data_IF_327360689854
#
_entry.id   IF_327360689854
#
_cell.length_a   1.000
_cell.length_b   1.000
_cell.length_c   1.000
_cell.angle_alpha   90.00
_cell.angle_beta   90.00
_cell.angle_gamma   90.00
#
_symmetry.space_group_name_H-M   'P 1'
#
loop_
_entity.id
_entity.type
_entity.pdbx_description
1 polymer ?
#
# COMPACT_ATOMS: atom_id res chain seq x y z
N UNK A 1 5.84 -1.00 -25.83
CA UNK A 1 4.62 0.20 -25.40
C UNK A 1 4.86 1.58 -24.76
N UNK A 2 4.44 2.60 -25.02
CA UNK A 2 4.90 3.87 -24.19
C UNK A 2 3.37 3.75 -23.20
N UNK A 3 3.79 4.27 -21.73
CA UNK A 3 2.97 4.34 -21.09
C UNK A 3 3.02 5.47 -20.52
N UNK A 4 2.21 6.21 -20.25
CA UNK A 4 1.58 7.44 -19.82
C UNK A 4 1.77 7.70 -18.15
N UNK A 5 1.63 8.13 -16.87
CA UNK A 5 1.22 8.28 -15.85
C UNK A 5 1.48 9.68 -15.33
N UNK A 6 -0.40 9.93 -14.83
CA UNK A 6 -0.32 11.65 -14.65
C UNK A 6 -0.39 11.43 -13.50
N UNK A 7 -0.15 12.70 -12.27
CA UNK A 7 0.05 13.17 -11.30
C UNK A 7 -0.99 14.07 -10.69
N UNK A 8 -2.16 13.98 -10.44
CA UNK A 8 -3.10 15.15 -10.56
C UNK A 8 -3.04 15.51 -9.26
N UNK A 9 -2.60 17.04 -8.74
CA UNK A 9 -2.65 17.78 -7.52
C UNK A 9 -3.75 17.65 -7.02
N UNK A 10 -5.17 17.86 -7.84
CA UNK A 10 -6.45 18.18 -7.14
C UNK A 10 -7.76 17.28 -7.48
N UNK A 11 -8.89 17.26 -6.91
CA UNK A 11 -9.62 16.36 -7.62
C UNK A 11 -10.65 17.46 -8.80
N UNK A 12 -10.30 18.52 -8.71
CA UNK A 12 -10.73 18.97 -10.52
C UNK A 12 -9.79 18.22 -11.58
N UNK A 13 -8.54 18.53 -11.61
CA UNK A 13 -7.67 17.56 -12.13
C UNK A 13 -8.03 16.12 -12.70
N UNK A 14 -8.51 15.48 -11.73
CA UNK A 14 -7.99 14.58 -11.54
C UNK A 14 -9.41 14.48 -12.63
N UNK A 15 -10.68 14.41 -12.24
CA UNK A 15 -11.90 14.18 -13.03
C UNK A 15 -11.59 15.19 -14.38
N UNK A 16 -11.04 16.66 -14.49
CA UNK A 16 -11.23 16.72 -15.90
C UNK A 16 -9.73 15.69 -16.82
N UNK A 17 -9.00 14.82 -16.06
CA UNK A 17 -8.31 13.33 -16.49
C UNK A 17 -9.41 12.63 -17.23
N UNK A 18 -9.82 12.21 -15.94
CA UNK A 18 -11.00 11.00 -16.52
C UNK A 18 -12.25 11.13 -17.54
N UNK A 19 -12.66 12.76 -17.15
CA UNK A 19 -13.42 13.07 -18.64
C UNK A 19 -12.67 12.80 -19.89
N UNK A 20 -11.48 12.97 -19.83
CA UNK A 20 -10.98 13.36 -21.58
C UNK A 20 -10.91 12.31 -21.53
N UNK A 21 -10.52 10.98 -20.82
CA UNK A 21 -10.40 9.55 -21.10
C UNK A 21 -11.48 8.47 -22.05
N UNK A 22 -12.64 8.85 -20.69
CA UNK A 22 -13.68 8.59 -21.38
C UNK A 22 -14.08 9.38 -22.94
N UNK A 23 -14.03 10.43 -23.10
CA UNK A 23 -14.51 10.87 -24.15
C UNK A 23 -13.52 10.39 -25.45
N UNK A 24 -12.30 9.80 -25.31
CA UNK A 24 -11.48 9.67 -25.99
C UNK A 24 -11.72 7.94 -25.98
N UNK A 25 -12.99 7.18 -25.17
CA UNK A 25 -12.46 5.47 -24.39
C UNK A 25 -11.38 4.92 -24.88
N UNK A 26 -10.47 5.85 -23.99
CA UNK A 26 -9.36 5.45 -23.54
C UNK A 26 -9.44 4.66 -21.70
N UNK A 27 -9.63 3.21 -22.52
CA UNK A 27 -9.39 2.89 -20.81
C UNK A 27 -8.38 3.05 -19.94
N UNK A 28 -8.84 3.30 -18.71
CA UNK A 28 -7.87 3.59 -17.59
C UNK A 28 -7.95 2.71 -16.18
N UNK A 29 -7.05 2.49 -15.46
CA UNK A 29 -7.22 1.58 -14.19
C UNK A 29 -6.89 2.70 -13.54
N UNK A 30 -8.19 2.32 -12.44
CA UNK A 30 -7.93 2.72 -11.10
C UNK A 30 -6.79 2.34 -10.38
N UNK A 31 -5.43 2.07 -10.10
CA UNK A 31 -5.04 1.76 -8.84
C UNK A 31 -5.48 1.87 -7.56
N UNK A 32 -6.05 1.08 -7.27
CA UNK A 32 -6.69 1.69 -5.39
C UNK A 32 -5.55 1.84 -4.76
N UNK A 33 -5.48 2.95 -3.80
CA UNK A 33 -4.49 2.82 -2.74
C UNK A 33 -4.63 1.79 -2.05
N UNK A 34 -3.53 1.18 -1.94
CA UNK A 34 -3.30 -0.28 -1.58
C UNK A 34 -3.23 0.29 -0.05
N UNK A 35 -4.28 -0.37 0.98
CA UNK A 35 -4.03 -0.03 2.30
C UNK A 35 -2.66 -0.30 2.67
N UNK A 36 -1.75 0.12 3.57
CA UNK A 36 -0.27 -0.42 3.54
C UNK A 36 -0.46 -1.73 4.26
N UNK A 37 -1.81 -2.15 5.02
CA UNK A 37 -1.77 -3.91 5.46
C UNK A 37 -1.92 -4.53 3.85
N UNK A 38 -2.84 -4.08 3.31
CA UNK A 38 -3.20 -4.76 1.57
C UNK A 38 -1.40 -5.18 1.05
N UNK A 39 -0.94 -3.60 1.04
CA UNK A 39 0.43 -3.94 0.48
C UNK A 39 1.63 -4.92 1.14
N UNK A 40 1.39 -4.78 2.37
CA UNK A 40 1.97 -5.69 3.69
C UNK A 40 1.93 -7.69 3.19
N UNK A 41 0.24 -7.67 3.08
CA UNK A 41 0.12 -8.88 2.79
C UNK A 41 -0.38 -9.48 1.06
N UNK A 42 0.53 -8.36 -0.21
CA UNK A 42 0.45 -8.73 -0.91
C UNK A 42 2.11 -9.36 -1.62
N UNK A 43 3.11 -9.08 -0.12
CA UNK A 43 4.23 -9.65 -0.77
C UNK A 43 4.75 -10.85 -0.01
N UNK A 44 4.87 -11.92 -0.19
CA UNK A 44 4.84 -13.11 -0.29
C UNK A 44 6.30 -13.58 0.76
N UNK A 45 6.86 -12.58 0.85
CA UNK A 45 8.51 -12.08 1.47
C UNK A 45 8.03 -12.00 2.97
N UNK A 46 7.14 -10.70 2.70
CA UNK A 46 6.61 -9.89 3.60
C UNK A 46 5.71 -11.00 4.40
N UNK A 47 4.95 -11.61 4.25
CA UNK A 47 3.82 -12.49 5.35
C UNK A 47 4.69 -13.74 5.85
N UNK A 48 5.81 -14.36 5.03
CA UNK A 48 6.76 -14.97 6.11
C UNK A 48 7.51 -14.21 7.32
N UNK A 49 8.38 -13.50 7.07
CA UNK A 49 8.87 -12.35 7.70
C UNK A 49 7.83 -12.16 8.84
N UNK A 50 6.62 -11.94 8.53
CA UNK A 50 5.47 -11.53 9.86
C UNK A 50 5.38 -13.03 10.82
N UNK A 51 4.84 -14.04 9.89
CA UNK A 51 5.29 -15.49 10.61
C UNK A 51 5.79 -15.60 11.50
N UNK A 52 7.67 -15.59 10.86
CA UNK A 52 8.89 -15.87 11.18
C UNK A 52 8.52 -15.05 12.84
N UNK A 53 8.21 -14.20 12.49
CA UNK A 53 8.35 -12.85 13.77
C UNK A 53 7.51 -13.49 15.00
N UNK A 54 6.19 -14.04 14.59
CA UNK A 54 5.01 -14.52 15.67
C UNK A 54 5.59 -15.81 16.00
N UNK A 55 6.40 -16.70 15.31
CA UNK A 55 6.83 -18.04 16.01
C UNK A 55 8.39 -17.32 17.52
N UNK A 56 8.83 -16.85 16.76
CA UNK A 56 9.99 -16.09 17.19
C UNK A 56 9.56 -15.59 18.75
N UNK A 57 8.32 -15.17 18.82
CA UNK A 57 7.71 -14.23 19.86
C UNK A 57 7.22 -15.45 20.71
N UNK A 58 6.58 -16.73 20.47
CA UNK A 58 5.86 -17.59 20.93
C UNK A 58 7.20 -18.79 21.44
N UNK A 59 8.43 -18.64 20.87
CA UNK A 59 9.75 -19.31 21.41
C UNK A 59 10.28 -17.91 22.07
N UNK A 60 9.71 -17.45 22.99
CA UNK A 60 10.47 -16.32 23.97
C UNK A 60 11.68 -15.63 23.13
N UNK A 61 11.98 -16.02 21.83
CA UNK A 61 13.15 -14.83 21.28
C UNK A 61 13.31 -13.68 20.87
N UNK A 62 11.85 -12.59 21.13
CA UNK A 62 11.42 -11.66 21.00
C UNK A 62 10.88 -11.16 22.41
N UNK A 63 10.47 -9.86 22.48
CA UNK A 63 10.02 -9.28 23.96
C UNK A 63 8.84 -8.50 23.24
N UNK A 64 7.60 -7.96 23.43
CA UNK A 64 6.85 -6.82 23.15
C UNK A 64 7.22 -5.78 24.03
N UNK A 65 7.39 -4.41 23.44
CA UNK A 65 7.87 -3.21 24.21
C UNK A 65 6.33 -2.13 23.59
N UNK A 66 5.79 -1.81 24.58
CA UNK A 66 4.94 -0.76 25.39
C UNK A 66 5.31 0.31 24.59
N UNK A 67 4.70 1.60 24.44
CA UNK A 67 5.24 2.50 24.06
C UNK A 67 5.72 3.72 25.55
N UNK A 68 5.00 2.77 26.83
CA UNK A 68 5.09 3.06 27.39
C UNK A 68 6.55 2.92 28.61
N UNK A 69 7.21 1.83 27.63
CA UNK A 69 8.44 1.24 27.90
C UNK A 69 9.33 2.30 27.31
N UNK A 70 9.27 2.83 26.30
CA UNK A 70 10.17 3.86 25.12
C UNK A 70 10.17 5.51 25.94
N UNK A 71 9.28 5.61 26.41
CA UNK A 71 8.87 6.92 27.26
C UNK A 71 9.26 6.90 28.55
N UNK A 72 10.44 6.90 28.99
CA UNK A 72 10.98 7.37 30.44
C UNK A 72 11.35 8.81 30.68
#
# INVERSE_FOLDING_TARGET
>A
MKTLVAHPNTEAQLRAIKAIFEALEVPYNEESELDETDRIMANPAMIKHLDDSIQELKDGKKVIISLDDVWK
#
